data_IF_359946504072
#
_entry.id   IF_359946504072
#
_cell.length_a   1.000
_cell.length_b   1.000
_cell.length_c   1.000
_cell.angle_alpha   90.00
_cell.angle_beta   90.00
_cell.angle_gamma   90.00
#
_symmetry.space_group_name_H-M   'P 1'
#
loop_
_entity.id
_entity.type
_entity.pdbx_description
1 polymer ?
#
# COMPACT_ATOMS: atom_id res chain seq x y z
N UNK A 1 -25.46 18.99 50.44
CA UNK A 1 -24.30 17.99 49.85
C UNK A 1 -24.98 18.29 48.12
N UNK A 2 -25.05 18.90 47.45
CA UNK A 2 -26.07 18.52 45.78
C UNK A 2 -25.32 17.57 45.05
N UNK A 3 -25.18 16.90 44.47
CA UNK A 3 -24.83 15.86 43.53
C UNK A 3 -24.64 16.94 42.22
N UNK A 4 -23.70 17.12 41.44
CA UNK A 4 -23.91 17.54 40.09
C UNK A 4 -23.31 16.26 39.22
N UNK A 5 -24.11 15.77 38.37
CA UNK A 5 -23.64 14.42 37.53
C UNK A 5 -22.63 15.44 36.39
N UNK A 6 -21.20 14.55 36.77
CA UNK A 6 -20.60 15.18 35.63
C UNK A 6 -20.51 14.06 34.35
N UNK A 7 -20.60 14.68 33.36
CA UNK A 7 -20.27 15.09 31.87
C UNK A 7 -20.82 13.71 31.10
N UNK A 8 -21.76 13.87 30.12
CA UNK A 8 -21.36 13.10 28.95
C UNK A 8 -21.48 14.57 28.03
N UNK A 9 -19.85 14.81 27.32
CA UNK A 9 -19.77 15.23 25.99
C UNK A 9 -20.46 14.01 25.16
N UNK A 10 -21.24 15.12 24.37
CA UNK A 10 -22.03 14.39 23.23
C UNK A 10 -21.48 13.98 22.64
N UNK A 11 -22.00 12.43 22.51
CA UNK A 11 -21.08 11.12 21.32
C UNK A 11 -21.41 12.06 19.93
N UNK A 12 -19.99 11.88 19.44
CA UNK A 12 -20.36 12.47 18.35
C UNK A 12 -21.24 11.00 17.25
N UNK A 13 -22.23 12.05 16.69
CA UNK A 13 -23.46 10.25 16.06
C UNK A 13 -22.52 9.94 15.03
N UNK A 14 -22.11 8.02 14.93
CA UNK A 14 -21.69 7.97 13.90
C UNK A 14 -22.69 7.29 12.68
N UNK A 15 -22.77 7.81 11.51
CA UNK A 15 -23.88 8.05 10.75
C UNK A 15 -23.05 7.30 9.48
N UNK A 16 -23.83 6.53 8.80
CA UNK A 16 -24.01 5.59 7.61
C UNK A 16 -23.43 6.45 6.34
N UNK A 17 -22.63 6.33 5.34
CA UNK A 17 -22.35 6.89 4.64
C UNK A 17 -21.74 6.03 3.44
N UNK A 18 -21.49 6.32 2.19
CA UNK A 18 -20.67 5.58 0.99
C UNK A 18 -19.71 6.56 0.06
N UNK A 19 -18.78 5.93 -0.01
CA UNK A 19 -17.65 6.80 -1.14
C UNK A 19 -17.36 5.88 -2.22
N UNK A 20 -17.18 6.74 -3.72
CA UNK A 20 -16.62 6.68 -4.78
C UNK A 20 -15.22 5.68 -3.87
N UNK A 21 -14.56 4.73 -4.46
CA UNK A 21 -13.23 4.15 -4.62
C UNK A 21 -12.72 4.04 -6.08
N UNK A 22 -11.54 4.64 -6.45
CA UNK A 22 -10.59 4.53 -8.29
C UNK A 22 -9.27 4.09 -7.68
N UNK A 23 -8.87 3.70 -8.95
CA UNK A 23 -7.54 3.02 -8.28
C UNK A 23 -6.88 4.25 -9.68
N UNK A 24 -5.42 4.63 -9.28
CA UNK A 24 -5.01 5.71 -10.35
C UNK A 24 -3.78 4.30 -10.57
N UNK A 25 -3.70 4.35 -11.85
CA UNK A 25 -2.67 3.83 -12.28
C UNK A 25 -1.31 4.60 -12.25
N UNK A 26 -0.62 3.36 -12.15
CA UNK A 26 1.16 3.77 -12.30
C UNK A 26 1.69 4.28 -13.11
N UNK A 27 2.83 5.03 -13.28
CA UNK A 27 3.67 4.63 -14.23
C UNK A 27 3.99 3.22 -15.32
N UNK A 28 3.84 2.74 -16.45
CA UNK A 28 4.28 2.06 -17.10
C UNK A 28 6.03 2.07 -17.39
N UNK A 29 6.85 3.26 -16.99
CA UNK A 29 7.79 3.40 -17.16
C UNK A 29 8.79 3.68 -16.29
N UNK A 30 9.58 3.03 -15.68
CA UNK A 30 10.77 3.15 -14.45
C UNK A 30 12.17 3.52 -14.63
N UNK A 31 12.91 3.44 -13.51
CA UNK A 31 14.64 3.69 -13.75
C UNK A 31 14.43 2.86 -11.97
N UNK A 32 15.67 1.80 -12.61
CA UNK A 32 15.95 1.20 -11.49
C UNK A 32 17.96 1.96 -10.99
N UNK A 33 17.86 1.89 -9.45
CA UNK A 33 19.11 2.05 -8.97
C UNK A 33 20.69 1.89 -9.75
N UNK A 34 20.47 0.00 -10.48
CA UNK A 34 21.33 -0.63 -11.21
C UNK A 34 21.36 0.01 -12.48
N UNK A 35 20.98 1.42 -13.03
CA UNK A 35 21.19 2.14 -13.91
C UNK A 35 19.96 1.70 -15.27
N UNK A 36 19.05 0.61 -15.31
CA UNK A 36 18.14 0.03 -16.03
C UNK A 36 17.03 0.91 -16.44
N UNK A 37 16.75 1.02 -17.70
CA UNK A 37 15.38 1.52 -18.30
C UNK A 37 14.66 0.77 -17.97
N UNK A 38 13.38 0.67 -17.50
CA UNK A 38 12.34 -0.65 -17.55
C UNK A 38 11.09 -0.26 -18.08
N UNK A 39 10.35 -0.76 -19.35
CA UNK A 39 8.73 -0.28 -19.51
C UNK A 39 8.41 -1.70 -19.25
N UNK A 40 6.96 -1.45 -18.64
CA UNK A 40 6.36 -2.84 -18.36
C UNK A 40 5.05 -2.47 -19.52
N UNK A 41 4.85 -3.91 -20.14
CA UNK A 41 3.67 -4.24 -21.07
C UNK A 41 2.72 -4.58 -19.91
N UNK A 42 2.66 -5.42 -18.52
CA UNK A 42 1.95 -5.70 -17.66
C UNK A 42 2.06 -5.67 -16.07
N UNK A 43 1.99 -5.30 -15.36
CA UNK A 43 1.53 -5.29 -13.78
C UNK A 43 0.20 -5.61 -13.43
N UNK A 44 0.11 -6.28 -12.86
CA UNK A 44 -1.24 -7.20 -12.16
C UNK A 44 -1.05 -7.70 -10.83
N UNK A 45 -1.83 -7.45 -9.98
CA UNK A 45 -1.83 -7.28 -8.70
C UNK A 45 -3.45 -8.09 -8.24
N UNK A 46 -3.46 -9.08 -7.65
CA UNK A 46 -4.78 -9.59 -7.07
C UNK A 46 -4.94 -8.99 -6.17
N UNK A 47 -6.17 -8.22 -6.35
CA UNK A 47 -6.85 -7.95 -5.08
C UNK A 47 -8.09 -8.34 -4.98
N UNK A 48 -8.54 -8.58 -3.20
CA UNK A 48 -9.73 -8.74 -2.59
C UNK A 48 -10.77 -7.94 -1.91
N UNK A 49 -10.16 -6.99 -1.05
CA UNK A 49 -10.72 -6.12 -0.54
C UNK A 49 -9.95 -4.76 -0.18
N UNK A 50 -10.64 -3.81 0.19
CA UNK A 50 -10.00 -2.26 0.65
C UNK A 50 -10.56 -2.35 1.73
N UNK A 51 -10.03 -2.14 3.18
CA UNK A 51 -10.48 -1.81 4.47
C UNK A 51 -9.95 -0.68 4.67
N UNK A 52 -10.88 0.34 5.23
CA UNK A 52 -10.13 1.51 6.46
C UNK A 52 -10.90 1.41 8.03
N UNK A 53 -10.01 1.89 8.87
CA UNK A 53 -10.23 1.44 9.79
C UNK A 53 -10.24 2.60 11.08
N UNK A 54 -10.73 2.55 12.16
CA UNK A 54 -10.70 3.27 13.30
C UNK A 54 -8.93 2.94 13.65
N UNK A 55 -8.68 4.22 14.40
CA UNK A 55 -7.36 4.01 15.11
C UNK A 55 -6.77 2.01 15.57
N UNK A 56 -6.01 1.76 14.99
CA UNK A 56 -4.56 1.18 15.95
C UNK A 56 -3.62 1.95 15.97
N UNK A 57 -3.16 2.69 17.02
CA UNK A 57 -2.00 2.96 17.40
C UNK A 57 -0.51 1.69 16.72
N UNK A 58 0.31 2.30 15.92
CA UNK A 58 1.40 1.65 15.88
C UNK A 58 2.10 1.76 17.33
N UNK A 59 2.22 1.26 18.44
CA UNK A 59 3.45 1.63 19.39
C UNK A 59 4.48 2.38 19.17
N UNK A 60 4.48 3.54 18.66
CA UNK A 60 5.71 4.25 18.00
C UNK A 60 5.40 5.81 17.74
N UNK A 61 4.81 6.31 19.04
CA UNK A 61 5.61 7.87 18.78
C UNK A 61 4.67 8.27 20.13
N UNK A 62 4.54 8.09 21.54
CA UNK A 62 4.61 8.76 22.48
C UNK A 62 5.74 9.66 22.28
N UNK A 63 5.30 11.09 21.26
CA UNK A 63 6.14 12.35 21.96
C UNK A 63 5.76 12.71 23.53
N UNK A 64 6.84 12.02 24.43
CA UNK A 64 6.74 12.37 25.59
C UNK A 64 8.34 12.48 25.66
N UNK A 65 8.30 14.04 26.04
CA UNK A 65 9.92 15.49 26.61
C UNK A 65 10.57 15.04 27.12
N UNK A 66 11.75 13.92 26.39
CA UNK A 66 12.58 13.78 26.48
C UNK A 66 14.14 14.22 25.86
N UNK A 67 14.30 15.36 25.59
CA UNK A 67 15.03 16.34 24.20
C UNK A 67 16.49 16.14 25.19
N UNK A 68 16.96 15.92 26.19
CA UNK A 68 17.26 16.45 27.30
C UNK A 68 18.61 15.32 27.17
N UNK A 69 18.55 13.92 27.28
CA UNK A 69 19.01 12.66 27.40
C UNK A 69 19.93 12.05 26.10
N UNK A 70 19.70 12.63 25.22
CA UNK A 70 19.83 12.01 23.42
C UNK A 70 21.44 12.50 23.23
N UNK A 71 22.05 13.53 24.17
CA UNK A 71 23.12 14.01 23.51
C UNK A 71 24.41 12.90 23.98
N UNK A 72 24.48 12.39 24.81
CA UNK A 72 25.38 11.14 25.44
C UNK A 72 25.04 9.50 25.36
N UNK A 73 24.11 9.37 24.22
CA UNK A 73 23.92 8.13 23.73
C UNK A 73 24.58 7.49 22.87
N UNK A 74 25.58 6.33 22.81
CA UNK A 74 26.47 5.96 21.75
C UNK A 74 25.33 4.92 21.02
N UNK A 75 24.42 4.72 21.47
CA UNK A 75 23.04 3.60 20.71
C UNK A 75 22.53 4.22 19.52
N UNK A 76 23.46 3.86 18.16
CA UNK A 76 22.46 3.33 16.85
C UNK A 76 21.13 3.61 16.95
N UNK A 77 20.10 4.30 16.99
CA UNK A 77 18.72 4.03 16.96
C UNK A 77 18.35 3.04 16.18
N UNK A 78 18.28 1.75 16.60
CA UNK A 78 17.48 0.80 15.91
C UNK A 78 16.12 1.16 15.25
N UNK A 79 16.35 0.91 14.18
CA UNK A 79 14.87 0.73 13.23
C UNK A 79 13.89 -0.23 13.99
N UNK A 80 12.96 0.06 14.61
CA UNK A 80 12.36 -0.74 15.00
C UNK A 80 11.70 -1.58 14.32
N UNK A 81 11.69 -3.04 14.36
CA UNK A 81 11.29 -4.44 13.56
C UNK A 81 9.60 -4.43 13.40
N UNK A 82 8.99 -4.41 12.92
CA UNK A 82 7.53 -4.39 12.35
C UNK A 82 6.67 -5.12 13.41
N UNK A 83 6.04 -4.16 14.40
CA UNK A 83 5.10 -4.29 15.71
C UNK A 83 4.15 -4.78 15.26
N UNK A 84 3.59 -5.58 16.04
CA UNK A 84 2.15 -6.40 15.95
C UNK A 84 1.13 -5.18 15.57
N UNK A 85 0.51 -4.94 14.68
CA UNK A 85 -0.47 -4.08 13.95
C UNK A 85 -1.35 -4.63 15.14
N UNK A 86 -1.61 -4.10 15.56
CA UNK A 86 -3.35 -4.18 15.92
C UNK A 86 -4.65 -4.24 15.03
N UNK A 87 -5.66 -4.60 14.38
CA UNK A 87 -6.62 -3.94 13.56
C UNK A 87 -7.75 -3.18 14.27
N UNK A 88 -7.69 -2.08 13.85
CA UNK A 88 -8.68 -1.22 14.74
C UNK A 88 -10.53 -1.46 14.06
N UNK A 89 -11.10 -0.95 14.11
CA UNK A 89 -12.75 -1.27 13.87
C UNK A 89 -12.73 -0.55 12.44
N UNK A 90 -13.26 -1.46 11.80
CA UNK A 90 -13.38 -1.33 10.25
C UNK A 90 -14.62 -0.46 10.32
N UNK A 91 -13.90 0.86 9.46
CA UNK A 91 -15.37 2.04 9.42
C UNK A 91 -15.52 1.89 7.83
N UNK A 92 -15.28 1.34 7.03
CA UNK A 92 -15.40 1.29 5.68
C UNK A 92 -14.93 -0.31 4.81
N UNK A 93 -15.29 -0.50 4.27
CA UNK A 93 -15.02 -1.84 3.04
C UNK A 93 -15.55 -1.70 1.76
N UNK A 94 -15.05 -2.39 0.87
CA UNK A 94 -14.71 -2.47 -0.30
C UNK A 94 -14.51 -3.98 -0.67
N UNK A 95 -15.22 -4.54 -1.21
CA UNK A 95 -15.06 -6.14 -1.72
C UNK A 95 -14.55 -6.27 -3.45
N UNK A 96 -13.33 -6.32 -3.69
CA UNK A 96 -13.14 -6.20 -4.65
C UNK A 96 -12.48 -7.69 -5.39
N UNK A 97 -13.05 -8.58 -5.72
CA UNK A 97 -12.04 -10.01 -6.20
C UNK A 97 -12.18 -10.31 -7.43
N UNK A 98 -10.95 -9.35 -8.15
CA UNK A 98 -10.23 -9.38 -9.38
C UNK A 98 -8.92 -9.00 -9.55
N UNK A 99 -8.70 -9.27 -10.47
CA UNK A 99 -7.01 -8.70 -10.60
C UNK A 99 -6.84 -7.33 -11.27
N UNK A 100 -6.12 -6.52 -10.34
CA UNK A 100 -6.04 -4.81 -10.67
C UNK A 100 -4.85 -4.82 -11.96
N UNK A 101 -5.33 -4.63 -12.75
CA UNK A 101 -4.31 -3.78 -13.84
C UNK A 101 -3.37 -2.25 -13.48
N UNK A 102 -2.43 -2.36 -12.80
CA UNK A 102 -1.39 -1.62 -12.31
C UNK A 102 -0.98 -0.19 -13.08
N UNK A 103 -0.82 -0.47 -14.55
CA UNK A 103 -0.41 0.43 -15.40
C UNK A 103 -1.10 0.82 -16.42
N UNK A 104 -2.63 0.22 -16.22
CA UNK A 104 -3.92 0.45 -16.95
C UNK A 104 -3.80 2.21 -17.31
N UNK A 105 -4.39 2.37 -18.66
CA UNK A 105 -4.87 4.07 -19.39
C UNK A 105 -5.05 4.88 -18.67
N UNK A 106 -6.27 4.77 -18.08
CA UNK A 106 -6.86 5.51 -17.16
C UNK A 106 -6.94 5.25 -15.83
N UNK A 107 -7.72 5.63 -14.96
CA UNK A 107 -8.45 5.66 -13.47
C UNK A 107 -9.38 4.24 -13.64
N UNK A 108 -9.01 3.39 -13.01
CA UNK A 108 -10.07 2.41 -12.57
C UNK A 108 -10.71 2.53 -11.64
N UNK A 109 -12.49 2.82 -11.78
CA UNK A 109 -13.52 2.81 -10.82
C UNK A 109 -13.74 0.88 -9.98
N UNK A 110 -13.06 0.97 -8.87
CA UNK A 110 -13.09 -0.08 -8.23
C UNK A 110 -14.84 -0.46 -7.23
N UNK A 111 -15.47 0.56 -7.05
CA UNK A 111 -16.82 0.29 -6.32
C UNK A 111 -16.70 1.68 -6.03
N UNK A 112 -18.13 1.24 -4.67
CA UNK A 112 -18.49 2.04 -3.91
C UNK A 112 -18.58 1.20 -2.65
N UNK A 113 -17.52 1.97 -1.58
CA UNK A 113 -17.28 1.45 -0.26
C UNK A 113 -18.57 1.48 0.27
N UNK A 114 -19.14 1.14 1.64
CA UNK A 114 -19.96 1.01 2.57
C UNK A 114 -19.30 1.93 3.98
N UNK A 115 -19.38 3.14 4.64
CA UNK A 115 -18.92 3.49 5.15
C UNK A 115 -19.32 4.21 6.63
N UNK A 116 -18.86 4.67 7.35
CA UNK A 116 -19.55 5.61 8.77
C UNK A 116 -18.16 6.64 9.24
N UNK A 117 -19.21 7.92 9.19
CA UNK A 117 -18.67 8.73 9.88
C UNK A 117 -17.29 8.81 11.11
N UNK A 118 -16.69 9.76 11.42
CA UNK A 118 -15.89 10.19 12.31
C UNK A 118 -14.21 9.95 11.38
N UNK A 119 -13.60 9.17 12.14
CA UNK A 119 -12.06 9.18 12.53
C UNK A 119 -11.54 8.42 11.67
N UNK A 120 -10.91 8.19 10.71
CA UNK A 120 -10.15 7.03 9.83
C UNK A 120 -8.68 7.42 9.93
N UNK A 121 -8.04 6.31 10.24
CA UNK A 121 -5.76 6.54 11.06
C UNK A 121 -5.24 5.37 9.74
N UNK A 122 -6.06 4.32 9.81
CA UNK A 122 -5.03 3.35 8.74
C UNK A 122 -6.20 2.59 7.52
N UNK A 123 -5.46 1.93 6.47
CA UNK A 123 -6.38 1.44 5.54
C UNK A 123 -5.38 -0.38 5.62
N UNK A 124 -6.16 -0.82 5.17
CA UNK A 124 -5.16 -2.23 4.45
C UNK A 124 -6.09 -2.59 3.33
N UNK A 125 -5.25 -3.58 2.65
CA UNK A 125 -5.63 -4.14 1.27
C UNK A 125 -5.71 -5.86 1.54
N UNK A 126 -6.36 -6.82 0.76
CA UNK A 126 -6.60 -8.01 1.25
C UNK A 126 -6.41 -8.21 -0.39
N UNK A 127 -5.54 -9.24 -0.29
CA UNK A 127 -5.06 -9.78 -1.69
C UNK A 127 -5.92 -10.81 -2.07
N UNK A 128 -6.04 -11.45 -3.74
CA UNK A 128 -6.94 -12.42 -3.67
C UNK A 128 -6.46 -13.48 -3.65
N UNK A 129 -7.30 -14.79 -3.86
CA UNK A 129 -6.95 -16.11 -3.57
C UNK A 129 -5.40 -16.04 -3.68
N UNK A 130 -4.81 -15.82 -5.42
CA UNK A 130 -3.67 -16.40 -6.18
C UNK A 130 -2.65 -15.93 -4.90
N UNK A 131 -2.61 -14.73 -4.54
CA UNK A 131 -1.54 -13.74 -3.88
C UNK A 131 -0.88 -13.58 -4.53
N UNK A 132 -0.94 -13.30 -6.20
CA UNK A 132 0.21 -12.75 -7.35
C UNK A 132 0.20 -11.61 -7.32
N UNK A 133 1.59 -11.31 -7.49
CA UNK A 133 1.97 -10.35 -8.79
C UNK A 133 2.53 -10.62 -9.92
N UNK A 134 1.84 -10.32 -10.92
CA UNK A 134 2.34 -10.58 -12.12
C UNK A 134 2.99 -9.45 -12.89
N UNK A 135 3.96 -9.89 -13.70
CA UNK A 135 4.98 -8.74 -14.49
C UNK A 135 4.97 -9.18 -15.91
N UNK A 136 5.24 -8.60 -16.80
CA UNK A 136 5.66 -8.57 -17.74
C UNK A 136 6.47 -7.21 -18.63
N UNK A 137 7.72 -7.19 -19.05
CA UNK A 137 8.24 -5.73 -19.41
C UNK A 137 9.74 -5.74 -20.25
N UNK A 138 10.47 -4.99 -20.37
CA UNK A 138 11.77 -5.16 -20.84
C UNK A 138 12.81 -3.64 -19.94
N UNK A 139 14.01 -4.62 -19.56
CA UNK A 139 14.63 -3.51 -19.22
C UNK A 139 15.90 -3.48 -20.36
N UNK A 140 16.34 -2.13 -20.17
CA UNK A 140 17.23 -2.01 -20.71
C UNK A 140 18.43 -1.09 -20.22
N UNK A 141 19.72 -1.24 -20.76
CA UNK A 141 20.48 -0.86 -20.28
C UNK A 141 22.02 -0.60 -21.19
N UNK A 142 21.90 0.35 -21.80
CA UNK A 142 22.95 0.49 -22.65
C UNK A 142 22.49 -0.32 -24.42
N UNK A 143 23.22 -0.82 -24.82
CA UNK A 143 22.79 -2.09 -25.67
C UNK A 143 22.21 -3.22 -25.19
N UNK A 144 22.22 -3.83 -24.16
CA UNK A 144 21.83 -4.85 -23.48
C UNK A 144 20.17 -4.55 -23.18
N UNK A 145 19.63 -5.80 -23.35
CA UNK A 145 17.43 -5.50 -23.20
C UNK A 145 17.27 -7.17 -22.99
N UNK A 146 16.60 -6.72 -21.81
CA UNK A 146 16.36 -8.30 -21.07
C UNK A 146 14.84 -8.40 -20.64
N UNK A 147 14.40 -8.65 -21.98
CA UNK A 147 12.50 -8.87 -22.01
C UNK A 147 12.34 -10.01 -20.54
N UNK A 148 11.40 -9.54 -20.03
CA UNK A 148 11.41 -10.28 -18.45
C UNK A 148 9.75 -10.71 -18.45
N UNK A 149 9.55 -11.59 -17.48
CA UNK A 149 8.20 -11.97 -17.24
C UNK A 149 8.23 -12.56 -15.60
N UNK A 150 7.47 -12.23 -14.98
CA UNK A 150 7.26 -13.16 -13.70
C UNK A 150 6.11 -13.23 -12.92
N UNK A 151 5.62 -14.85 -12.15
CA UNK A 151 4.60 -14.73 -11.26
C UNK A 151 5.50 -14.46 -10.07
N UNK A 152 4.68 -13.41 -9.37
CA UNK A 152 5.79 -13.74 -7.78
C UNK A 152 4.23 -14.26 -6.61
N UNK A 153 4.55 -14.81 -6.22
CA UNK A 153 3.70 -15.46 -4.90
C UNK A 153 4.39 -14.53 -3.97
N UNK A 154 3.16 -14.44 -2.77
CA UNK A 154 2.90 -13.15 -1.88
C UNK A 154 2.81 -13.92 -0.77
N UNK A 155 3.53 -13.75 0.39
CA UNK A 155 3.23 -14.62 1.56
C UNK A 155 2.54 -13.68 2.64
N UNK A 156 1.38 -13.59 2.40
CA UNK A 156 0.47 -12.55 3.33
C UNK A 156 -0.82 -12.65 2.40
N UNK A 157 -1.94 -12.55 3.21
CA UNK A 157 -3.63 -12.05 2.39
C UNK A 157 -3.77 -10.94 2.95
N UNK A 158 -2.85 -10.12 3.73
CA UNK A 158 -3.19 -8.70 3.38
C UNK A 158 -2.16 -7.54 3.95
N UNK A 159 -1.97 -6.60 3.23
CA UNK A 159 -0.90 -5.47 3.82
C UNK A 159 -2.10 -4.48 4.53
N UNK A 160 -1.16 -4.47 6.07
CA UNK A 160 -1.88 -3.92 6.77
C UNK A 160 -1.57 -2.64 6.85
N UNK A 161 -1.91 -1.67 7.52
CA UNK A 161 -1.50 -0.35 8.68
C UNK A 161 -0.53 0.67 7.19
N UNK A 162 -1.67 0.57 6.21
CA UNK A 162 -1.67 1.68 5.44
C UNK A 162 -2.03 3.00 6.17
N UNK A 163 -1.08 4.13 5.71
CA UNK A 163 -1.24 5.45 6.24
C UNK A 163 -2.22 6.31 5.32
N UNK A 164 -3.26 6.43 6.24
CA UNK A 164 -4.65 6.80 5.72
C UNK A 164 -5.20 7.36 6.80
N UNK A 165 -5.29 9.21 7.19
CA UNK A 165 -5.75 9.70 8.41
C UNK A 165 -6.94 10.76 7.88
N UNK A 166 -8.05 10.70 7.95
CA UNK A 166 -9.11 11.70 7.56
C UNK A 166 -10.27 11.42 8.61
N UNK A 167 -10.85 13.06 8.62
CA UNK A 167 -12.48 12.92 9.57
C UNK A 167 -13.37 12.79 8.59
N UNK A 168 -14.14 11.75 8.29
CA UNK A 168 -15.19 11.84 7.63
C UNK A 168 -16.16 12.47 8.24
N UNK A 169 -16.86 13.65 8.03
CA UNK A 169 -17.86 14.47 8.61
C UNK A 169 -19.53 14.31 7.55
N UNK A 170 -19.46 14.55 6.78
CA UNK A 170 -20.93 13.85 6.06
C UNK A 170 -20.53 14.20 4.40
N UNK A 171 -20.50 13.32 2.90
CA UNK A 171 -20.72 13.63 2.12
C UNK A 171 -19.93 12.67 1.30
N UNK A 172 -20.65 12.78 0.27
CA UNK A 172 -19.95 11.72 -0.84
C UNK A 172 -19.34 12.11 -1.79
N UNK A 173 -18.07 11.38 -1.08
CA UNK A 173 -17.10 11.44 -1.66
C UNK A 173 -16.19 10.55 -2.63
N UNK A 174 -15.00 10.70 -2.92
CA UNK A 174 -14.41 10.20 -3.73
C UNK A 174 -12.85 10.12 -2.78
N UNK A 175 -12.92 8.66 -3.15
CA UNK A 175 -11.54 8.66 -2.75
C UNK A 175 -10.80 7.89 -4.17
N UNK A 176 -8.99 8.18 -4.25
CA UNK A 176 -8.45 7.67 -4.81
C UNK A 176 -7.30 6.98 -3.90
N UNK A 177 -6.75 5.40 -4.84
CA UNK A 177 -5.53 4.33 -4.51
C UNK A 177 -4.81 4.70 -5.27
N UNK A 178 -3.61 4.59 -4.86
CA UNK A 178 -2.21 4.63 -6.01
C UNK A 178 -1.67 3.59 -5.10
N UNK A 179 -0.68 2.69 -5.87
CA UNK A 179 0.42 1.42 -5.54
C UNK A 179 1.45 2.31 -6.97
N UNK A 180 2.14 1.99 -6.27
CA UNK A 180 3.89 2.79 -7.01
C UNK A 180 4.67 1.55 -6.96
N UNK A 181 4.47 1.35 -8.34
CA UNK A 181 5.04 -0.21 -9.16
C UNK A 181 6.37 0.33 -9.23
N UNK A 182 6.61 1.39 -10.12
CA UNK A 182 8.05 1.94 -10.06
C UNK A 182 8.80 1.68 -8.92
N UNK A 183 8.70 2.37 -7.84
CA UNK A 183 9.63 2.00 -6.89
C UNK A 183 9.83 0.77 -6.26
N UNK A 184 8.73 -0.57 -6.76
CA UNK A 184 9.51 -1.82 -6.42
C UNK A 184 10.54 -2.15 -7.29
N UNK A 185 10.52 -1.79 -8.27
CA UNK A 185 12.32 -1.80 -9.33
C UNK A 185 13.31 -1.18 -8.55
N UNK A 186 13.15 0.02 -7.94
CA UNK A 186 14.36 1.19 -7.84
C UNK A 186 15.72 -0.38 -7.34
N UNK A 187 15.68 -1.23 -6.49
CA UNK A 187 16.60 -2.19 -6.25
C UNK A 187 16.60 -2.96 -7.33
N UNK A 188 16.46 -3.39 -8.18
CA UNK A 188 16.19 -4.42 -9.21
C UNK A 188 17.78 -4.36 -10.38
N UNK A 189 18.46 -5.24 -9.87
CA UNK A 189 19.17 -5.74 -11.71
C UNK A 189 19.10 -6.88 -12.38
N UNK A 190 18.96 -6.11 -13.81
CA UNK A 190 18.36 -7.42 -14.29
C UNK A 190 19.30 -8.30 -15.34
N UNK A 191 20.57 -7.90 -14.76
CA UNK A 191 21.40 -9.21 -15.24
C UNK A 191 21.49 -10.25 -14.68
N UNK A 192 20.86 -10.26 -13.57
CA UNK A 192 21.33 -11.38 -12.64
C UNK A 192 20.07 -12.43 -12.80
N UNK A 193 18.85 -11.73 -14.19
CA UNK A 193 17.70 -12.21 -13.93
C UNK A 193 18.34 -14.01 -14.77
N UNK A 194 17.67 -14.85 -14.94
CA UNK A 194 17.71 -16.36 -15.42
C UNK A 194 16.77 -16.22 -16.60
N UNK A 195 17.84 -16.42 -17.79
CA UNK A 195 17.08 -16.95 -19.14
C UNK A 195 16.40 -18.09 -18.66
N UNK A 196 14.71 -18.27 -18.94
CA UNK A 196 14.32 -19.64 -19.22
C UNK A 196 14.42 -20.07 -20.87
N UNK A 197 14.21 -21.61 -21.41
CA UNK A 197 14.10 -21.90 -22.50
C UNK A 197 13.88 -20.89 -23.74
N UNK A 198 12.94 -19.70 -23.57
CA UNK A 198 12.41 -19.29 -24.62
C UNK A 198 13.16 -17.52 -23.99
N UNK A 199 12.96 -16.82 -25.12
CA UNK A 199 14.08 -15.45 -24.78
C UNK A 199 13.48 -14.49 -23.89
N UNK A 200 12.93 -15.13 -22.89
CA UNK A 200 12.14 -14.73 -21.59
C UNK A 200 13.07 -14.76 -20.37
N UNK A 201 13.55 -13.88 -19.64
CA UNK A 201 13.70 -13.64 -18.31
C UNK A 201 13.06 -13.82 -17.08
N UNK A 202 13.54 -14.69 -16.11
CA UNK A 202 12.77 -14.59 -15.04
C UNK A 202 13.57 -13.95 -13.82
N UNK A 203 13.07 -13.31 -12.87
CA UNK A 203 13.26 -13.13 -11.50
C UNK A 203 14.52 -13.94 -11.00
N UNK A 204 15.58 -13.97 -10.57
CA UNK A 204 16.68 -14.82 -9.93
C UNK A 204 15.79 -14.70 -8.41
N UNK A 205 16.40 -15.58 -7.22
CA UNK A 205 15.82 -15.84 -6.00
C UNK A 205 15.60 -14.55 -5.35
N UNK A 206 16.72 -13.69 -5.60
CA UNK A 206 17.22 -11.93 -5.18
C UNK A 206 16.03 -11.34 -5.01
N UNK A 207 15.70 -11.17 -6.85
CA UNK A 207 15.13 -10.12 -7.06
C UNK A 207 13.93 -10.28 -6.88
N UNK A 208 12.98 -11.53 -7.06
CA UNK A 208 12.07 -12.28 -6.12
C UNK A 208 11.80 -11.91 -4.74
N UNK A 209 12.45 -11.94 -3.74
CA UNK A 209 12.21 -11.71 -2.84
C UNK A 209 12.09 -9.94 -2.12
N UNK A 210 13.06 -9.24 -2.97
CA UNK A 210 13.15 -7.81 -3.16
C UNK A 210 11.60 -7.43 -3.65
N UNK A 211 10.98 -7.87 -4.91
CA UNK A 211 9.79 -7.74 -5.33
C UNK A 211 8.63 -7.92 -4.14
N UNK A 212 8.57 -9.07 -3.90
CA UNK A 212 7.92 -9.51 -2.70
C UNK A 212 7.89 -8.86 -1.26
N UNK A 213 8.80 -8.14 -0.84
CA UNK A 213 9.20 -6.81 0.03
C UNK A 213 8.48 -6.16 -0.11
N UNK A 214 8.79 -5.44 -1.27
CA UNK A 214 8.50 -4.00 -2.05
C UNK A 214 6.46 -4.11 -2.04
N UNK A 215 5.96 -4.68 -3.02
CA UNK A 215 4.64 -5.22 -3.00
C UNK A 215 4.04 -5.04 -1.34
N UNK A 216 4.78 -5.97 -0.70
CA UNK A 216 3.76 -5.75 1.32
C UNK A 216 4.32 -4.44 1.73
N UNK A 217 5.30 -3.50 1.71
CA UNK A 217 5.94 -2.37 1.77
C UNK A 217 4.33 -1.08 2.21
N UNK A 218 4.10 -0.66 3.11
CA UNK A 218 3.38 0.40 3.16
C UNK A 218 3.92 1.81 2.30
N UNK A 219 5.18 1.93 1.71
CA UNK A 219 5.71 3.15 1.70
C UNK A 219 5.15 2.85 -0.27
N UNK A 220 4.55 1.68 -0.58
CA UNK A 220 4.10 2.24 -1.81
C UNK A 220 3.00 2.40 -1.89
N UNK A 221 2.20 2.54 -0.94
CA UNK A 221 0.96 2.66 -1.04
C UNK A 221 0.12 4.52 -0.52
N UNK A 222 -0.63 4.44 -1.42
CA UNK A 222 -1.10 6.04 -1.08
C UNK A 222 -2.67 6.42 -1.64
N UNK A 223 -3.46 6.73 -0.24
CA UNK A 223 -4.67 7.38 -0.52
C UNK A 223 -5.31 8.78 -0.64
N UNK A 224 -5.94 9.07 -1.45
CA UNK A 224 -6.45 10.54 -1.46
C UNK A 224 -7.40 10.90 -1.58
N UNK A 225 -7.69 11.25 -0.88
CA UNK A 225 -9.61 12.56 -0.59
C UNK A 225 -9.49 13.10 -2.04
N UNK A 226 -10.39 13.08 -2.35
CA UNK A 226 -10.84 14.05 -3.80
C UNK A 226 -12.03 14.37 -3.42
N UNK A 227 -12.11 16.18 -2.55
CA UNK A 227 -13.67 16.60 -2.88
C UNK A 227 -13.87 17.00 -4.16
N UNK A 228 -15.14 16.86 -4.06
CA UNK A 228 -15.63 17.50 -5.54
C UNK A 228 -15.85 18.80 -5.13
#
# INVERSE_FOLDING_TARGET
>A
LSWVPACTSPEKQVEPTTFKLSFVPSSSQCNSKAGWSIELRKAQLSLRAVRFQAGAQASASRKSKRAWYAMWSPFRQAWAHPGHFQEGEVKAELLYNNKLDLIASNEVELGTLQAYTGLYQTASISLGLEKTLILEGTATKGQESVPFQGTISIDTEEVAGLPFVHDVTTQHAHLLMKIDIPTTFSLIDFSTFQKTDGQMFTPDPASNNILKKAVVSSAIYTFQWRQK
#
